data_IF_918526477252
#
_entry.id   IF_918526477252
#
_cell.length_a   1.000
_cell.length_b   1.000
_cell.length_c   1.000
_cell.angle_alpha   90.00
_cell.angle_beta   90.00
_cell.angle_gamma   90.00
#
_symmetry.space_group_name_H-M   'P 1'
#
loop_
_entity.id
_entity.type
_entity.pdbx_description
1 polymer ?
#
# COMPACT_ATOMS: atom_id res chain seq x y z
N UNK A 1 28.32 -14.87 12.63
CA UNK A 1 27.39 -13.52 12.44
C UNK A 1 27.60 -12.82 13.47
N UNK A 2 28.25 -11.56 13.23
CA UNK A 2 27.77 -10.94 14.72
C UNK A 2 26.52 -10.49 14.47
N UNK A 3 26.06 -10.14 15.81
CA UNK A 3 24.69 -9.85 16.10
C UNK A 3 24.51 -8.65 15.46
N UNK A 4 23.55 -8.74 14.50
CA UNK A 4 23.12 -6.84 14.09
C UNK A 4 22.65 -5.97 15.14
N UNK A 5 23.18 -4.77 15.24
CA UNK A 5 22.98 -4.11 16.37
C UNK A 5 21.38 -3.90 16.85
N UNK A 6 20.62 -4.29 17.77
CA UNK A 6 19.40 -3.83 17.52
C UNK A 6 19.11 -2.48 18.76
N UNK A 7 17.94 -1.78 18.32
CA UNK A 7 17.92 -0.42 19.71
C UNK A 7 16.32 -0.55 19.58
N UNK A 8 15.71 -0.73 20.91
CA UNK A 8 14.62 -0.53 21.77
C UNK A 8 13.91 0.89 21.28
N UNK A 9 12.67 0.61 20.75
CA UNK A 9 12.16 2.10 20.39
C UNK A 9 10.73 1.99 20.65
N UNK A 10 10.81 2.86 21.93
CA UNK A 10 9.41 3.27 22.74
C UNK A 10 8.27 3.42 21.62
N UNK A 11 7.22 4.40 22.23
CA UNK A 11 6.34 4.88 21.30
C UNK A 11 6.83 6.18 21.17
N UNK A 12 6.83 6.71 22.43
CA UNK A 12 7.50 8.06 22.46
C UNK A 12 8.58 8.72 21.81
N UNK A 13 9.81 7.20 21.46
CA UNK A 13 10.75 7.53 20.80
C UNK A 13 10.72 7.62 19.35
N UNK A 14 9.47 6.64 18.79
CA UNK A 14 9.00 6.64 17.59
C UNK A 14 8.78 8.02 17.00
N UNK A 15 7.73 8.65 17.87
CA UNK A 15 7.42 10.14 18.10
C UNK A 15 8.28 11.47 17.64
N UNK A 16 9.29 11.21 18.06
CA UNK A 16 10.34 11.90 18.77
C UNK A 16 11.32 11.82 17.28
N UNK A 17 11.64 10.83 17.26
CA UNK A 17 12.16 10.08 15.81
C UNK A 17 11.75 11.11 14.61
N UNK A 18 10.34 10.36 14.53
CA UNK A 18 9.36 11.43 13.43
C UNK A 18 9.64 12.74 13.46
N UNK A 19 9.51 13.70 14.58
CA UNK A 19 9.81 15.29 15.02
C UNK A 19 11.12 15.58 14.35
N UNK A 20 12.12 14.79 15.19
CA UNK A 20 13.68 14.96 14.82
C UNK A 20 13.79 15.16 13.23
N UNK A 21 13.23 13.78 12.52
CA UNK A 21 13.69 13.96 10.98
C UNK A 21 12.61 14.56 10.57
N UNK A 22 11.63 15.58 10.71
CA UNK A 22 10.94 16.48 10.02
C UNK A 22 9.92 15.66 8.99
N UNK A 23 9.74 14.39 9.53
CA UNK A 23 8.81 13.45 9.12
C UNK A 23 7.33 14.26 8.97
N UNK A 24 6.32 13.64 8.05
CA UNK A 24 4.54 13.69 8.06
C UNK A 24 4.28 12.54 9.31
N UNK A 25 4.82 11.49 9.35
CA UNK A 25 4.63 10.66 10.44
C UNK A 25 5.09 9.30 10.31
N UNK A 26 4.41 8.51 10.68
CA UNK A 26 5.14 7.03 11.06
C UNK A 26 4.53 5.96 10.14
N UNK A 27 5.43 4.80 9.41
CA UNK A 27 4.70 3.97 8.50
C UNK A 27 4.95 2.47 9.48
N UNK A 28 4.18 1.45 9.90
CA UNK A 28 4.41 0.42 10.52
C UNK A 28 4.29 -0.55 9.15
N UNK A 29 6.06 -0.86 9.19
CA UNK A 29 5.91 -2.01 7.99
C UNK A 29 7.23 -2.96 8.02
N UNK A 30 7.55 -3.72 6.65
CA UNK A 30 8.58 -4.42 7.45
C UNK A 30 8.15 -6.17 7.62
N UNK A 31 7.99 -5.78 9.19
CA UNK A 31 7.37 -6.61 10.04
C UNK A 31 5.98 -6.48 9.71
N UNK A 32 5.50 -7.68 9.78
CA UNK A 32 3.89 -7.32 9.69
C UNK A 32 3.61 -7.01 11.37
N UNK A 33 3.15 -5.81 11.23
CA UNK A 33 3.19 -4.64 12.42
C UNK A 33 1.40 -5.32 12.85
N UNK A 34 0.99 -6.15 12.50
CA UNK A 34 -0.32 -6.25 13.56
C UNK A 34 0.13 -7.35 14.51
N UNK A 35 0.91 -8.04 14.22
CA UNK A 35 1.53 -9.26 15.00
C UNK A 35 1.91 -8.62 16.48
N UNK A 36 1.84 -7.25 16.63
CA UNK A 36 2.24 -6.41 17.62
C UNK A 36 1.73 -5.29 18.03
N UNK A 37 0.04 -5.86 17.93
CA UNK A 37 -0.63 -4.99 17.93
C UNK A 37 -0.87 -3.93 19.31
N UNK A 38 -0.35 -4.02 20.53
CA UNK A 38 -0.54 -3.38 21.82
C UNK A 38 0.75 -1.91 21.67
N UNK A 39 1.69 -2.48 20.75
CA UNK A 39 2.82 -1.34 20.31
C UNK A 39 2.43 -0.49 19.44
N UNK A 40 1.76 -1.27 17.93
CA UNK A 40 1.05 -0.39 17.51
C UNK A 40 -0.18 0.29 17.67
N UNK A 41 -0.64 -0.05 18.30
CA UNK A 41 -1.82 1.03 19.02
C UNK A 41 -1.67 2.00 19.52
N UNK A 42 -0.72 1.86 20.50
CA UNK A 42 -0.32 2.96 21.48
C UNK A 42 0.48 4.15 20.76
N UNK A 43 1.30 3.26 19.96
CA UNK A 43 2.48 4.20 18.61
C UNK A 43 1.26 5.29 17.75
N UNK A 44 0.17 4.39 17.31
CA UNK A 44 -0.82 5.45 16.92
C UNK A 44 -1.51 6.09 17.24
N UNK A 45 -1.76 5.85 18.44
CA UNK A 45 -2.47 6.92 18.93
C UNK A 45 -1.51 8.16 19.94
N UNK A 46 -0.06 7.96 20.22
CA UNK A 46 0.80 8.89 20.91
C UNK A 46 1.24 9.58 19.55
N UNK A 47 1.15 8.80 18.48
CA UNK A 47 1.55 9.76 17.16
C UNK A 47 0.26 10.91 16.80
N UNK A 48 -0.83 10.40 16.53
CA UNK A 48 -1.73 10.90 16.86
C UNK A 48 -2.40 11.93 17.31
N UNK A 49 -1.70 12.50 18.90
CA UNK A 49 -1.96 13.58 19.59
C UNK A 49 -1.05 14.70 19.22
N UNK A 50 0.15 14.29 18.00
CA UNK A 50 0.87 15.21 17.59
C UNK A 50 1.02 15.81 16.11
N UNK A 51 -0.19 15.29 15.53
CA UNK A 51 -0.54 15.25 14.35
C UNK A 51 0.23 14.92 13.15
N UNK A 52 1.17 13.84 13.41
CA UNK A 52 1.50 13.08 12.41
C UNK A 52 0.54 12.06 12.08
N UNK A 53 0.96 11.47 10.82
CA UNK A 53 0.44 10.50 10.10
C UNK A 53 0.64 9.59 10.51
N UNK A 54 -0.49 8.30 10.64
CA UNK A 54 0.07 7.07 10.91
C UNK A 54 -0.09 6.15 9.22
N UNK A 55 0.54 5.66 8.45
CA UNK A 55 0.42 4.55 7.70
C UNK A 55 0.59 3.31 7.83
N UNK A 56 -0.23 2.41 8.07
CA UNK A 56 0.05 0.81 8.17
C UNK A 56 0.02 -0.30 6.82
N UNK A 57 1.07 -0.88 6.82
CA UNK A 57 1.16 -1.45 5.65
C UNK A 57 1.37 -2.90 6.63
N UNK A 58 0.40 -4.08 5.77
CA UNK A 58 0.39 -5.46 6.04
C UNK A 58 -0.32 -6.18 5.43
N UNK A 59 0.27 -7.88 5.82
CA UNK A 59 -1.11 -8.48 4.94
C UNK A 59 -2.36 -8.59 5.84
N UNK A 60 -2.81 -7.86 6.14
CA UNK A 60 -4.59 -7.62 6.58
C UNK A 60 -4.93 -8.36 7.38
N UNK A 61 -4.08 -9.60 7.84
CA UNK A 61 -4.57 -10.68 8.26
C UNK A 61 -5.03 -10.59 9.66
N UNK A 62 -6.39 -9.83 10.36
CA UNK A 62 -6.92 -9.58 11.79
C UNK A 62 -7.86 -9.71 11.98
N UNK A 63 -8.35 -9.72 13.68
CA UNK A 63 -9.75 -9.92 13.24
C UNK A 63 -10.71 -8.36 13.34
N UNK A 64 -11.60 -8.66 12.93
CA UNK A 64 -12.65 -7.27 13.04
C UNK A 64 -12.90 -6.22 14.35
N UNK A 65 -12.83 -6.98 15.54
CA UNK A 65 -12.57 -6.07 16.93
C UNK A 65 -11.30 -5.50 16.87
N UNK A 66 -10.30 -5.81 16.87
CA UNK A 66 -9.10 -5.40 17.32
C UNK A 66 -8.69 -4.19 15.93
N UNK A 67 -9.15 -4.65 14.31
CA UNK A 67 -9.28 -3.97 13.90
C UNK A 67 -9.95 -2.39 13.89
N UNK A 68 -11.15 -2.59 14.11
CA UNK A 68 -11.80 -1.20 14.28
C UNK A 68 -11.57 -0.62 15.41
N UNK A 69 -11.08 -1.28 16.02
CA UNK A 69 -10.41 -0.45 17.43
C UNK A 69 -9.09 0.72 17.03
N UNK A 70 -8.37 0.48 16.19
CA UNK A 70 -7.46 0.97 15.57
C UNK A 70 -7.65 1.73 14.65
N UNK A 71 -8.25 1.67 13.49
CA UNK A 71 -8.40 2.26 12.81
C UNK A 71 -9.03 3.65 12.64
N UNK A 72 -9.67 4.19 13.86
CA UNK A 72 -9.48 5.84 14.33
C UNK A 72 -8.03 5.95 14.40
N UNK A 73 -7.26 6.07 14.64
CA UNK A 73 -5.85 6.22 14.33
C UNK A 73 -5.29 6.64 13.17
N UNK A 74 -5.25 5.38 12.34
CA UNK A 74 -5.00 5.29 10.84
C UNK A 74 -5.27 6.05 10.08
N UNK A 75 -4.48 6.43 9.50
CA UNK A 75 -4.66 7.32 8.16
C UNK A 75 -4.95 7.01 6.69
N UNK A 76 -4.17 6.13 6.51
CA UNK A 76 -3.83 5.00 5.29
C UNK A 76 -3.10 3.56 5.68
N UNK A 77 -3.44 3.01 4.78
CA UNK A 77 -3.38 1.45 4.43
C UNK A 77 -2.82 0.63 3.22
N UNK A 78 -1.92 0.66 3.36
CA UNK A 78 -1.20 -0.84 1.93
C UNK A 78 -1.14 -2.04 2.64
N UNK A 79 -2.63 -2.94 1.89
CA UNK A 79 -2.80 -4.06 1.93
C UNK A 79 -2.23 -5.09 1.46
N UNK A 80 -1.64 -6.10 1.88
CA UNK A 80 -1.29 -7.32 0.83
C UNK A 80 -2.33 -8.46 0.65
N UNK A 81 -2.72 -8.19 -0.65
CA UNK A 81 -3.92 -9.39 -0.77
C UNK A 81 -2.62 -10.12 -1.78
N UNK A 82 -2.23 -11.17 -1.16
CA UNK A 82 -1.16 -11.98 -2.06
C UNK A 82 -1.85 -12.91 -3.05
N UNK A 83 -2.77 -13.63 -3.40
CA UNK A 83 -3.48 -13.85 -4.34
C UNK A 83 -5.40 -14.09 -4.06
N UNK A 84 -5.82 -14.08 -4.94
CA UNK A 84 -7.38 -14.18 -5.03
C UNK A 84 -7.61 -15.69 -4.78
N UNK A 85 -7.08 -16.28 -4.54
CA UNK A 85 -7.09 -17.96 -4.50
C UNK A 85 -7.21 -18.81 -3.04
N UNK A 86 -8.23 -19.43 -2.52
CA UNK A 86 -8.17 -19.52 -1.25
C UNK A 86 -6.95 -20.89 -0.50
N UNK A 87 -6.31 -21.92 -1.87
CA UNK A 87 -5.38 -22.54 -1.48
C UNK A 87 -4.35 -21.86 -1.62
N UNK A 88 -3.70 -21.40 -2.40
CA UNK A 88 -2.39 -20.40 -1.96
C UNK A 88 -2.91 -19.72 -0.68
N UNK A 89 -3.56 -19.06 -0.04
CA UNK A 89 -3.69 -19.09 1.15
C UNK A 89 -3.41 -20.24 2.44
N UNK A 90 -3.63 -21.12 2.00
CA UNK A 90 -3.82 -22.20 3.12
C UNK A 90 -2.20 -22.60 2.60
N UNK A 91 -1.67 -23.28 1.90
CA UNK A 91 -0.44 -23.33 1.22
C UNK A 91 0.55 -22.88 1.82
N UNK A 92 0.79 -21.45 1.27
CA UNK A 92 1.95 -20.36 1.05
C UNK A 92 1.66 -19.78 2.45
N UNK A 93 0.28 -19.03 3.26
CA UNK A 93 0.12 -18.01 3.62
C UNK A 93 -0.21 -18.29 5.13
N UNK A 94 -0.55 -19.70 5.73
CA UNK A 94 -1.23 -20.50 6.53
C UNK A 94 -2.48 -19.35 7.40
N UNK A 95 -3.07 -18.99 6.20
CA UNK A 95 -4.03 -17.87 6.68
C UNK A 95 -5.60 -18.17 5.74
N UNK A 96 -6.25 -17.38 5.36
CA UNK A 96 -7.56 -17.22 4.77
C UNK A 96 -7.56 -16.20 4.27
N UNK A 97 -8.17 -16.52 2.44
CA UNK A 97 -8.17 -14.98 2.01
C UNK A 97 -9.34 -14.38 2.26
N UNK A 98 -10.58 -14.90 2.63
CA UNK A 98 -11.64 -13.69 3.36
C UNK A 98 -11.48 -13.37 4.28
N UNK A 99 -10.29 -13.69 5.39
CA UNK A 99 -9.84 -12.20 6.38
C UNK A 99 -9.27 -11.18 5.75
N UNK A 100 -8.03 -11.65 5.11
CA UNK A 100 -8.01 -10.13 4.66
C UNK A 100 -8.76 -9.20 3.76
N UNK A 101 -9.70 -9.61 2.73
CA UNK A 101 -10.55 -9.33 2.08
C UNK A 101 -11.47 -8.28 2.86
N UNK A 102 -11.73 -8.88 4.01
CA UNK A 102 -12.83 -8.32 5.00
C UNK A 102 -11.89 -7.06 5.47
N UNK A 103 -10.63 -7.36 5.94
CA UNK A 103 -9.62 -6.40 6.41
C UNK A 103 -10.10 -5.29 5.83
N UNK A 104 -10.11 -5.31 4.20
CA UNK A 104 -9.93 -4.09 3.23
C UNK A 104 -10.89 -3.54 3.08
N UNK A 105 -12.39 -4.50 2.89
CA UNK A 105 -14.00 -3.87 2.95
C UNK A 105 -14.09 -3.25 3.78
N UNK A 106 -13.64 -2.98 5.59
CA UNK A 106 -13.61 -2.92 6.67
C UNK A 106 -13.28 -1.09 6.26
N UNK A 107 -11.69 -1.23 5.86
CA UNK A 107 -11.20 0.08 5.99
C UNK A 107 -11.56 1.19 4.99
N UNK A 108 -12.64 0.53 3.87
CA UNK A 108 -12.76 1.53 2.54
C UNK A 108 -14.33 1.86 3.33
N UNK A 109 -14.97 1.13 3.66
CA UNK A 109 -16.40 1.37 4.03
C UNK A 109 -15.69 2.56 6.16
N UNK A 110 -14.97 2.47 6.64
CA UNK A 110 -14.50 3.50 7.59
C UNK A 110 -13.70 4.72 6.39
N UNK A 111 -14.08 5.01 5.69
CA UNK A 111 -13.23 5.61 4.52
C UNK A 111 -12.00 6.23 4.38
N UNK A 112 -10.94 5.20 5.26
CA UNK A 112 -9.34 5.58 4.70
C UNK A 112 -9.02 5.31 3.54
N UNK A 113 -8.15 6.00 3.66
CA UNK A 113 -6.75 6.18 2.21
C UNK A 113 -6.40 4.12 2.12
N UNK A 114 -6.73 3.64 0.90
CA UNK A 114 -6.38 1.87 0.90
C UNK A 114 -6.04 1.64 -0.16
N UNK A 115 -4.66 1.59 -0.10
CA UNK A 115 -3.82 0.69 -1.65
C UNK A 115 -4.21 -0.63 -1.31
N UNK A 116 -3.90 -1.63 -2.47
CA UNK A 116 -3.85 -2.89 -2.55
C UNK A 116 -2.17 -2.88 -3.19
N UNK A 117 -1.59 -3.93 -2.33
CA UNK A 117 -0.53 -4.79 -3.05
C UNK A 117 -0.46 -5.90 -3.45
N UNK A 118 0.26 -6.75 -4.59
CA UNK A 118 -0.71 -7.77 -4.81
C UNK A 118 1.16 -8.63 -5.45
N UNK A 119 1.99 -9.15 -4.89
CA UNK A 119 3.71 -9.64 -5.58
C UNK A 119 3.15 -10.61 -6.09
N UNK A 120 3.19 -10.21 -7.72
CA UNK A 120 3.08 -11.58 -8.65
C UNK A 120 4.07 -12.73 -8.99
N UNK A 121 4.25 -13.90 -8.28
CA UNK A 121 5.21 -15.09 -8.34
C UNK A 121 4.73 -16.10 -9.13
N UNK A 122 5.42 -16.15 -10.46
CA UNK A 122 4.78 -16.99 -11.89
C UNK A 122 4.67 -17.86 -11.18
N UNK A 123 3.96 -18.92 -12.11
CA UNK A 123 2.97 -19.56 -12.05
C UNK A 123 2.00 -19.81 -10.59
N UNK A 124 1.92 -19.33 -9.63
CA UNK A 124 1.30 -19.62 -8.17
C UNK A 124 0.23 -17.94 -8.24
N UNK A 125 0.05 -17.13 -9.01
CA UNK A 125 -0.82 -15.96 -8.71
C UNK A 125 -1.12 -15.29 -10.09
N UNK A 126 -0.02 -15.38 -11.40
CA UNK A 126 0.01 -14.58 -12.26
C UNK A 126 -1.02 -15.19 -13.24
N UNK A 127 -2.32 -16.07 -13.46
CA UNK A 127 -3.20 -16.26 -14.35
C UNK A 127 -4.03 -14.96 -14.77
N UNK A 128 -4.37 -14.77 -15.80
CA UNK A 128 -5.10 -13.51 -16.39
C UNK A 128 -6.47 -13.64 -15.43
N UNK A 129 -7.14 -15.03 -14.97
CA UNK A 129 -8.39 -15.09 -13.93
C UNK A 129 -8.29 -14.47 -13.06
N UNK A 130 -7.24 -14.76 -12.17
CA UNK A 130 -6.71 -14.36 -10.83
C UNK A 130 -6.63 -13.04 -11.20
N UNK A 131 -6.18 -12.59 -11.88
CA UNK A 131 -6.11 -11.01 -11.95
C UNK A 131 -7.24 -10.31 -12.08
N UNK A 132 -8.16 -10.86 -12.92
CA UNK A 132 -9.35 -9.98 -13.44
C UNK A 132 -10.15 -10.18 -11.92
N UNK A 133 -10.40 -11.63 -11.51
CA UNK A 133 -10.94 -11.45 -9.92
C UNK A 133 -10.62 -10.50 -9.08
N UNK A 134 -9.05 -9.94 -8.75
CA UNK A 134 -8.96 -9.42 -7.78
C UNK A 134 -9.11 -8.01 -8.43
N UNK A 135 -9.41 -7.73 -9.74
CA UNK A 135 -9.25 -6.51 -10.40
C UNK A 135 -10.73 -6.33 -9.87
N UNK A 136 -11.65 -6.72 -10.59
CA UNK A 136 -13.42 -6.88 -10.37
C UNK A 136 -14.03 -6.55 -9.19
N UNK A 137 -12.70 -7.23 -7.68
CA UNK A 137 -13.43 -7.04 -7.00
C UNK A 137 -12.74 -5.30 -6.06
N UNK A 138 -11.87 -4.87 -6.19
CA UNK A 138 -11.54 -3.81 -6.27
C UNK A 138 -12.58 -3.05 -6.54
N UNK A 139 -12.60 -2.71 -8.24
CA UNK A 139 -13.54 -2.08 -8.88
C UNK A 139 -15.35 -2.56 -8.08
N UNK A 140 -15.51 -3.12 -7.61
CA UNK A 140 -16.60 -3.40 -6.89
C UNK A 140 -16.33 -2.75 -5.84
N UNK A 141 -15.68 -2.04 -5.07
CA UNK A 141 -15.12 -1.30 -3.53
C UNK A 141 -15.26 0.36 -4.17
N UNK A 142 -14.36 0.35 -5.41
CA UNK A 142 -13.76 1.53 -5.75
C UNK A 142 -12.97 1.25 -7.40
N UNK A 143 -13.26 2.19 -7.87
CA UNK A 143 -12.41 2.09 -9.10
C UNK A 143 -11.28 3.53 -9.16
N UNK A 144 -11.40 4.08 -7.77
CA UNK A 144 -9.99 4.94 -7.25
C UNK A 144 -8.94 4.10 -6.29
N UNK A 145 -9.20 2.91 -5.42
CA UNK A 145 -8.47 1.91 -5.09
C UNK A 145 -7.19 1.77 -5.85
N UNK A 146 -6.06 2.49 -5.50
CA UNK A 146 -4.64 1.93 -6.00
C UNK A 146 -4.33 0.23 -5.78
N UNK A 147 -3.84 0.12 -6.78
CA UNK A 147 -3.70 -1.55 -7.10
C UNK A 147 -2.01 -1.20 -7.44
N UNK A 148 -0.92 -2.16 -6.24
CA UNK A 148 0.41 -2.32 -7.04
C UNK A 148 0.54 -3.48 -7.16
N UNK A 149 0.96 -4.21 -8.33
CA UNK A 149 1.81 -5.38 -8.78
C UNK A 149 3.55 -4.95 -8.58
N UNK A 150 3.44 -5.84 -7.67
CA UNK A 150 5.02 -5.99 -7.33
C UNK A 150 5.90 -7.24 -8.03
N UNK A 151 7.10 -6.90 -8.46
CA UNK A 151 7.78 -7.71 -8.85
C UNK A 151 8.56 -8.84 -7.79
N UNK A 152 8.43 -10.05 -7.59
CA UNK A 152 8.99 -11.18 -7.26
C UNK A 152 10.55 -11.14 -7.43
N UNK A 153 10.89 -11.70 -6.44
CA UNK A 153 12.57 -11.92 -6.65
C UNK A 153 12.47 -12.95 -6.04
N UNK A 154 12.71 -14.22 -6.40
CA UNK A 154 13.69 -15.81 -5.15
C UNK A 154 14.37 -15.23 -4.00
N UNK A 155 13.50 -15.44 -3.24
CA UNK A 155 14.37 -15.28 -1.69
C UNK A 155 14.09 -16.46 -0.55
N UNK A 156 14.90 -16.45 0.29
CA UNK A 156 14.50 -17.79 1.02
C UNK A 156 14.51 -19.21 0.34
N UNK A 157 13.64 -19.56 0.94
CA UNK A 157 13.43 -21.23 0.07
C UNK A 157 12.72 -21.42 -1.42
N UNK A 158 12.01 -20.06 -1.63
CA UNK A 158 11.35 -20.08 -2.55
C UNK A 158 12.73 -20.27 -4.09
N UNK A 159 12.39 -21.04 -5.39
CA UNK A 159 13.09 -21.43 -6.26
C UNK A 159 12.62 -20.86 -7.81
N UNK A 160 11.22 -20.29 -7.70
CA UNK A 160 10.43 -20.17 -8.86
C UNK A 160 10.83 -18.95 -9.49
N UNK A 161 11.67 -18.33 -10.72
CA UNK A 161 12.16 -17.94 -11.41
C UNK A 161 11.66 -16.23 -10.67
N UNK A 162 12.17 -14.90 -10.55
CA UNK A 162 11.64 -13.89 -10.94
C UNK A 162 10.98 -13.59 -11.58
N UNK A 163 9.71 -12.68 -11.27
CA UNK A 163 8.59 -12.62 -11.99
C UNK A 163 9.37 -11.37 -13.77
N UNK A 164 9.12 -12.29 -14.98
CA UNK A 164 9.26 -11.52 -15.54
C UNK A 164 9.10 -10.08 -15.96
N UNK A 165 9.43 -8.94 -16.59
CA UNK A 165 8.64 -7.52 -16.81
C UNK A 165 7.38 -7.70 -17.43
N UNK A 166 7.36 -8.09 -18.40
CA UNK A 166 6.15 -8.75 -19.39
C UNK A 166 5.58 -8.94 -19.06
N UNK A 167 5.29 -10.08 -17.41
CA UNK A 167 4.00 -10.95 -17.19
C UNK A 167 3.85 -9.40 -15.81
N UNK A 168 4.53 -8.60 -15.64
CA UNK A 168 4.27 -7.32 -14.51
C UNK A 168 2.81 -6.61 -15.79
N UNK A 169 3.88 -6.01 -17.07
CA UNK A 169 3.30 -5.16 -17.68
C UNK A 169 1.98 -6.04 -18.22
N UNK A 170 1.74 -7.13 -18.50
CA UNK A 170 0.27 -8.10 -18.72
C UNK A 170 -0.53 -7.46 -17.97
N UNK A 171 -0.21 -8.07 -16.75
CA UNK A 171 -1.54 -8.09 -15.39
C UNK A 171 -1.64 -6.50 -14.76
N UNK A 172 -0.74 -5.70 -15.50
CA UNK A 172 -1.15 -4.23 -15.53
C UNK A 172 -2.05 -3.88 -16.68
N UNK A 173 -2.12 -4.20 -17.51
CA UNK A 173 -2.75 -3.60 -18.86
C UNK A 173 -4.24 -4.21 -18.45
N UNK A 174 -3.98 -5.75 -17.48
CA UNK A 174 -5.76 -6.29 -17.28
C UNK A 174 -6.53 -5.56 -16.07
N UNK A 175 -5.60 -5.03 -15.36
CA UNK A 175 -6.39 -4.06 -14.07
C UNK A 175 -6.91 -2.83 -14.60
N UNK A 176 -5.52 -2.19 -15.38
CA UNK A 176 -6.36 -0.91 -15.95
C UNK A 176 -7.35 -0.29 -16.73
N UNK A 177 -7.71 -1.74 -17.50
CA UNK A 177 -9.39 -1.59 -18.12
C UNK A 177 -10.52 -1.51 -17.14
N UNK A 178 -10.12 -1.29 -15.29
CA UNK A 178 -10.85 -1.15 -15.00
C UNK A 178 -10.79 -0.14 -13.70
N UNK A 179 -9.48 0.16 -13.30
CA UNK A 179 -9.05 0.39 -11.88
C UNK A 179 -8.01 1.97 -12.51
N UNK A 180 -8.14 2.76 -12.44
CA UNK A 180 -8.08 4.51 -12.47
C UNK A 180 -6.41 4.06 -12.30
N UNK A 181 -5.54 3.92 -11.12
CA UNK A 181 -4.71 4.00 -10.74
C UNK A 181 -4.27 2.21 -10.42
N UNK A 182 -3.24 2.08 -11.38
CA UNK A 182 -2.36 0.87 -11.42
C UNK A 182 -1.08 0.94 -11.81
N UNK A 183 -0.21 0.46 -10.43
CA UNK A 183 1.15 0.64 -10.59
C UNK A 183 2.18 -0.38 -10.67
N UNK A 184 3.39 -0.32 -11.14
CA UNK A 184 4.59 -1.41 -11.49
C UNK A 184 5.30 -1.27 -9.70
N UNK A 185 5.40 -1.80 -8.86
CA UNK A 185 6.60 -2.00 -7.74
C UNK A 185 7.90 -2.98 -7.76
N UNK A 186 8.71 -2.80 -7.35
CA UNK A 186 10.13 -3.73 -7.43
C UNK A 186 10.67 -3.97 -8.94
N UNK A 187 10.24 -2.26 -9.57
CA UNK A 187 10.86 -2.19 -10.65
C UNK A 187 11.69 -0.98 -10.60
N UNK A 188 13.23 -1.55 -10.91
CA UNK A 188 13.57 0.36 -10.83
C UNK A 188 13.50 1.16 -12.42
N UNK A 189 13.56 1.97 -11.94
CA UNK A 189 13.79 3.22 -13.08
C UNK A 189 12.33 3.35 -14.29
N UNK A 190 11.22 3.13 -14.55
CA UNK A 190 9.75 2.78 -15.38
C UNK A 190 9.26 3.38 -14.73
N UNK A 191 8.59 4.29 -15.75
CA UNK A 191 7.63 5.26 -15.93
C UNK A 191 5.89 4.79 -15.04
N UNK A 192 6.25 3.68 -15.08
CA UNK A 192 5.11 3.25 -14.12
C UNK A 192 4.52 3.03 -12.93
N UNK A 193 5.78 3.45 -12.65
CA UNK A 193 5.63 3.56 -11.15
C UNK A 193 4.91 5.25 -10.81
N UNK A 194 4.94 6.15 -12.21
CA UNK A 194 4.05 7.69 -11.39
C UNK A 194 2.55 7.57 -11.98
N UNK A 195 2.05 8.55 -11.50
CA UNK A 195 0.51 8.64 -11.68
C UNK A 195 0.35 9.13 -12.61
N UNK A 196 -0.87 8.44 -13.47
CA UNK A 196 -1.19 9.68 -15.01
C UNK A 196 -2.42 10.21 -14.64
N UNK A 197 -3.06 11.22 -15.11
CA UNK A 197 -4.48 11.65 -15.26
C UNK A 197 -5.17 10.62 -15.60
N UNK A 198 -6.31 9.81 -15.13
CA UNK A 198 -7.38 8.81 -16.03
C UNK A 198 -7.94 9.46 -17.07
N UNK A 199 -7.68 10.87 -17.55
CA UNK A 199 -8.43 11.45 -18.44
C UNK A 199 -7.29 11.43 -19.64
N UNK A 200 -6.49 12.44 -19.06
CA UNK A 200 -5.51 12.76 -20.32
C UNK A 200 -4.18 12.07 -20.55
N UNK A 201 -3.74 11.33 -19.46
CA UNK A 201 -2.72 10.17 -19.34
C UNK A 201 -1.20 11.05 -19.30
N UNK A 202 -1.29 13.10 -19.10
CA UNK A 202 -0.41 13.17 -18.92
C UNK A 202 0.08 12.66 -16.89
N UNK A 203 1.87 12.96 -16.82
CA UNK A 203 2.54 12.71 -15.87
C UNK A 203 1.71 13.86 -14.67
N UNK A 204 0.88 13.21 -13.35
CA UNK A 204 0.64 14.19 -12.23
C UNK A 204 1.69 14.06 -11.33
N UNK A 205 1.93 12.68 -11.22
CA UNK A 205 3.41 12.36 -10.39
C UNK A 205 4.45 11.61 -10.37
N UNK A 206 5.79 12.26 -10.89
CA UNK A 206 6.49 11.81 -11.18
C UNK A 206 6.94 10.80 -10.02
N UNK A 207 7.73 9.39 -9.81
CA UNK A 207 7.75 8.88 -8.94
C UNK A 207 10.01 8.07 -9.30
N UNK A 208 10.68 8.09 -8.56
CA UNK A 208 12.17 7.47 -8.50
C UNK A 208 12.86 7.07 -7.12
N UNK A 209 12.60 6.31 -7.43
CA UNK A 209 12.61 5.40 -5.99
C UNK A 209 12.26 5.79 -4.75
N UNK A 210 12.59 6.28 -4.03
CA UNK A 210 12.05 7.29 -2.51
C UNK A 210 11.48 8.71 -2.65
N UNK A 211 12.37 9.49 -4.07
CA UNK A 211 11.24 10.69 -4.52
C UNK A 211 10.12 10.50 -5.29
N UNK A 212 9.86 11.44 -4.94
CA UNK A 212 8.36 11.91 -5.46
C UNK A 212 8.09 13.12 -5.88
N UNK A 213 7.55 13.75 -7.07
CA UNK A 213 7.73 15.06 -6.90
C UNK A 213 6.18 14.94 -7.96
N UNK A 214 5.39 16.21 -7.36
CA UNK A 214 3.89 16.79 -7.97
C UNK A 214 4.36 17.31 -9.60
N UNK A 215 3.95 17.56 -10.25
CA UNK A 215 4.09 17.90 -11.72
C UNK A 215 3.52 18.79 -12.71
N UNK A 216 1.97 17.64 -12.72
CA UNK A 216 0.70 17.84 -13.21
C UNK A 216 -0.44 18.27 -12.36
N UNK A 217 -0.56 18.16 -11.11
CA UNK A 217 -1.33 18.90 -9.63
C UNK A 217 -1.32 20.40 -9.51
N UNK A 218 -2.68 20.30 -9.21
CA UNK A 218 -3.11 22.25 -9.10
C UNK A 218 -4.20 21.51 -7.63
N UNK A 219 -3.50 21.34 -6.53
CA UNK A 219 -4.11 21.00 -5.15
C UNK A 219 -4.16 19.52 -5.53
N UNK A 220 -5.64 19.02 -5.29
CA UNK A 220 -5.90 17.58 -5.26
C UNK A 220 -6.91 17.22 -7.12
N UNK A 221 -5.80 18.17 -7.57
CA UNK A 221 -6.88 18.09 -9.21
C UNK A 221 -5.96 18.23 -10.14
N UNK A 222 -5.88 17.25 -11.99
CA UNK A 222 -5.62 17.68 -12.47
C UNK A 222 -5.31 19.32 -13.20
N UNK A 223 -3.87 19.63 -13.91
CA UNK A 223 -4.11 20.81 -14.19
C UNK A 223 -4.45 21.22 -15.32
N UNK A 224 -4.23 20.02 -16.05
CA UNK A 224 -5.51 20.08 -17.53
C UNK A 224 -6.72 20.02 -17.42
N UNK A 225 -7.30 18.67 -17.21
CA UNK A 225 -8.88 18.61 -17.47
C UNK A 225 -9.33 18.61 -15.74
N UNK A 226 -8.76 19.33 -14.74
CA UNK A 226 -9.45 19.09 -13.62
C UNK A 226 -10.24 18.23 -12.94
N UNK A 227 -9.70 17.23 -13.78
CA UNK A 227 -10.49 15.95 -12.63
C UNK A 227 -9.44 15.57 -11.39
N UNK A 228 -10.99 15.67 -10.29
CA UNK A 228 -10.02 15.28 -9.18
C UNK A 228 -9.54 14.21 -9.03
N UNK A 229 -8.19 13.78 -8.19
CA UNK A 229 -7.40 12.80 -8.56
C UNK A 229 -7.27 12.64 -6.87
N UNK A 230 -8.15 11.03 -6.68
CA UNK A 230 -8.10 10.61 -5.27
C UNK A 230 -6.62 10.63 -4.67
N UNK A 231 -6.19 12.05 -4.26
CA UNK A 231 -4.70 11.64 -3.89
C UNK A 231 -4.78 13.10 -2.46
N UNK A 232 -4.66 13.04 -1.82
CA UNK A 232 -3.89 14.03 0.12
C UNK A 232 -3.15 14.82 -0.21
N UNK A 233 -3.17 16.03 -0.88
CA UNK A 233 -2.22 16.89 -0.64
C UNK A 233 -1.62 17.66 0.50
N UNK A 234 -0.51 17.42 1.09
CA UNK A 234 -0.60 18.10 2.73
C UNK A 234 -0.26 19.50 2.49
N UNK A 235 -0.66 20.56 2.91
CA UNK A 235 -0.12 21.85 2.58
C UNK A 235 0.42 22.20 3.60
N UNK A 236 1.73 22.05 3.58
CA UNK A 236 2.93 22.48 4.80
C UNK A 236 3.38 23.60 4.87
N UNK A 237 2.32 24.99 4.52
CA UNK A 237 2.88 26.01 4.45
C UNK A 237 2.56 26.82 5.86
N UNK A 238 1.79 26.03 7.02
CA UNK A 238 1.54 26.48 8.37
C UNK A 238 2.32 26.01 9.67
N UNK A 239 3.03 24.78 9.38
CA UNK A 239 3.75 24.21 9.97
C UNK A 239 5.06 24.60 10.78
N UNK A 240 5.33 26.14 11.11
CA UNK A 240 6.43 26.31 12.06
C UNK A 240 6.54 25.19 12.76
N UNK A 241 7.66 24.69 12.56
CA UNK A 241 8.36 23.55 13.43
C UNK A 241 9.04 24.41 14.55
#
# INVERSE_FOLDING_TARGET
MDAVPTKTVTSGDAVRLAKEYSSIGIAYTYNEPLINFEYLLETAHEAHKYNLKNVLVTNGYINEEPLVNLLPYIDAADVDVKSFRNDFYKDYCKAKLGDVLRTVEIMVRQKKHVEVTNLIIPTLNDSDSEVEDLTDWLYSLSDEIPLHFSRYYPCYKMTIKATPLATLERVRKIAQKKLKHVYLGNVWEKPESNTYCPIFKEILIERRGYHARMVGLAGESCKNCGEKINIKVLDRKNEKI
#
